data_IF_533826071893
#
_entry.id   IF_533826071893
#
_cell.length_a   1.000
_cell.length_b   1.000
_cell.length_c   1.000
_cell.angle_alpha   90.00
_cell.angle_beta   90.00
_cell.angle_gamma   90.00
#
_symmetry.space_group_name_H-M   'P 1'
#
loop_
_entity.id
_entity.type
_entity.pdbx_description
1 polymer ?
#
# COMPACT_ATOMS: atom_id res chain seq x y z
N UNK A 1 -13.22 -20.43 -4.61
CA UNK A 1 -14.21 -20.50 -3.80
C UNK A 1 -15.34 -18.96 -4.36
N UNK A 2 -15.94 -19.20 -5.04
CA UNK A 2 -17.09 -18.69 -6.06
C UNK A 2 -18.67 -19.47 -5.75
N UNK A 3 -19.41 -19.15 -4.74
CA UNK A 3 -20.50 -20.05 -4.78
C UNK A 3 -21.40 -18.87 -5.62
N UNK A 4 -21.57 -17.98 -5.70
CA UNK A 4 -22.49 -17.24 -6.42
C UNK A 4 -23.32 -17.65 -7.87
N UNK A 5 -24.54 -17.40 -7.64
CA UNK A 5 -25.23 -18.23 -9.12
C UNK A 5 -24.73 -17.69 -10.28
N UNK A 6 -24.84 -18.07 -11.18
CA UNK A 6 -24.76 -18.24 -12.98
C UNK A 6 -25.23 -16.53 -13.19
N UNK A 7 -26.86 -16.31 -13.25
CA UNK A 7 -27.40 -15.48 -13.43
C UNK A 7 -28.16 -14.74 -12.10
N UNK A 8 -28.22 -13.40 -12.05
CA UNK A 8 -28.54 -12.82 -10.53
C UNK A 8 -29.34 -11.64 -11.45
N UNK A 9 -31.08 -11.92 -11.46
CA UNK A 9 -31.93 -10.92 -11.75
C UNK A 9 -32.12 -9.66 -11.56
N UNK A 10 -32.20 -8.60 -11.87
CA UNK A 10 -32.07 -6.95 -11.91
C UNK A 10 -33.05 -6.85 -10.43
N UNK A 11 -34.55 -7.76 -10.53
CA UNK A 11 -35.21 -7.50 -9.50
C UNK A 11 -34.85 -7.75 -7.86
N UNK A 12 -34.12 -8.63 -7.77
CA UNK A 12 -33.60 -8.92 -6.56
C UNK A 12 -32.22 -8.37 -5.88
N UNK A 13 -31.65 -7.74 -6.94
CA UNK A 13 -30.64 -6.92 -6.77
C UNK A 13 -30.82 -5.14 -6.04
N UNK A 14 -32.38 -4.72 -6.94
CA UNK A 14 -33.02 -3.73 -6.00
C UNK A 14 -34.15 -4.13 -5.15
N UNK A 15 -34.10 -5.47 -4.75
CA UNK A 15 -35.17 -6.05 -3.71
C UNK A 15 -33.76 -5.92 -2.45
N UNK A 16 -32.78 -6.55 -2.35
CA UNK A 16 -31.13 -6.05 -1.75
C UNK A 16 -31.46 -5.00 -1.11
N UNK A 17 -31.17 -4.00 -2.00
CA UNK A 17 -30.79 -2.24 -1.74
C UNK A 17 -32.03 -2.10 -0.70
N UNK A 18 -33.55 -2.44 -0.77
CA UNK A 18 -34.52 -2.00 0.06
C UNK A 18 -34.25 -2.60 1.09
N UNK A 19 -33.68 -3.71 1.50
CA UNK A 19 -33.48 -4.16 2.70
C UNK A 19 -32.30 -3.98 3.15
N UNK A 20 -31.06 -3.44 2.64
CA UNK A 20 -29.98 -2.67 3.14
C UNK A 20 -30.46 -1.55 3.69
N UNK A 21 -31.75 -0.51 2.98
CA UNK A 21 -31.86 0.45 3.19
C UNK A 21 -33.35 0.74 4.94
N UNK A 22 -33.36 -0.83 4.54
CA UNK A 22 -34.44 -1.12 6.05
C UNK A 22 -33.69 -1.33 7.17
N UNK A 23 -32.35 -1.51 6.97
CA UNK A 23 -31.18 -2.36 7.73
C UNK A 23 -31.47 -3.76 8.29
N UNK A 24 -32.24 -4.45 7.50
CA UNK A 24 -32.17 -5.78 7.83
C UNK A 24 -31.16 -6.57 8.50
N UNK A 25 -30.86 -7.32 9.32
CA UNK A 25 -29.65 -8.69 9.66
C UNK A 25 -29.41 -9.57 8.44
N UNK A 26 -27.72 -8.62 8.25
CA UNK A 26 -27.35 -9.60 7.31
C UNK A 26 -25.67 -9.64 7.80
N UNK A 27 -25.02 -10.58 7.14
CA UNK A 27 -23.57 -10.60 7.51
C UNK A 27 -22.49 -9.96 6.84
N UNK A 28 -23.12 -9.35 6.14
CA UNK A 28 -21.87 -8.68 5.40
C UNK A 28 -21.84 -6.97 5.97
N UNK A 29 -20.86 -6.48 5.53
CA UNK A 29 -20.17 -5.49 6.19
C UNK A 29 -20.32 -4.14 4.80
N UNK A 30 -20.29 -2.96 5.12
CA UNK A 30 -19.58 -1.72 4.39
C UNK A 30 -18.88 -2.14 3.48
N UNK A 31 -18.87 -1.31 2.16
CA UNK A 31 -17.81 -1.73 1.64
C UNK A 31 -16.81 -0.74 1.42
N UNK A 32 -15.67 -1.42 1.45
CA UNK A 32 -14.00 -0.55 1.19
C UNK A 32 -13.52 -0.03 0.05
N UNK A 33 -14.36 -0.49 -0.92
CA UNK A 33 -13.42 -0.23 -2.25
C UNK A 33 -14.61 0.13 -3.70
N UNK A 34 -15.56 -1.27 -3.72
CA UNK A 34 -16.00 -0.56 -4.72
C UNK A 34 -18.06 -0.93 -3.83
N UNK A 35 -18.76 -0.07 -5.21
CA UNK A 35 -19.73 0.87 -4.56
C UNK A 35 -21.04 0.35 -6.03
N UNK A 36 -22.47 -0.32 -5.67
CA UNK A 36 -22.81 0.38 -7.18
C UNK A 36 -23.59 1.82 -6.64
N UNK A 37 -24.27 2.57 -7.84
CA UNK A 37 -25.12 3.41 -7.39
C UNK A 37 -26.61 2.97 -7.79
N UNK A 38 -27.46 3.44 -7.35
CA UNK A 38 -28.92 3.38 -7.40
C UNK A 38 -29.95 4.68 -6.43
N UNK A 39 -30.68 4.85 -7.94
CA UNK A 39 -31.09 6.47 -7.11
C UNK A 39 -30.03 7.75 -6.53
N UNK A 40 -28.93 7.88 -6.80
CA UNK A 40 -28.13 8.63 -6.31
C UNK A 40 -27.51 8.71 -5.18
N UNK A 41 -27.81 7.03 -4.83
CA UNK A 41 -27.41 6.56 -3.84
C UNK A 41 -25.97 5.97 -4.17
N UNK A 42 -25.37 5.19 -3.11
CA UNK A 42 -24.18 4.74 -3.25
C UNK A 42 -24.10 3.17 -1.99
N UNK A 43 -24.55 1.76 -2.46
CA UNK A 43 -24.55 0.45 -2.20
C UNK A 43 -23.48 -0.13 -2.22
N UNK A 44 -23.00 -0.89 -1.19
CA UNK A 44 -22.29 -1.83 -1.10
C UNK A 44 -22.26 -2.68 -1.92
N UNK A 45 -21.24 -2.72 -3.18
CA UNK A 45 -21.76 -4.09 -4.00
C UNK A 45 -21.35 -5.12 -3.74
N UNK A 46 -20.47 -5.98 -2.76
CA UNK A 46 -20.59 -7.34 -2.45
C UNK A 46 -21.96 -7.66 -1.51
N UNK A 47 -22.04 -6.42 -0.50
CA UNK A 47 -23.46 -6.80 0.19
C UNK A 47 -24.38 -6.73 -0.74
N UNK A 48 -24.47 -5.94 -1.29
CA UNK A 48 -25.84 -6.44 -2.07
C UNK A 48 -26.08 -7.59 -3.45
N UNK A 49 -24.78 -7.84 -3.42
CA UNK A 49 -24.76 -9.13 -4.21
C UNK A 49 -24.91 -10.51 -4.02
N UNK A 50 -24.55 -10.54 -2.36
CA UNK A 50 -24.55 -11.57 -1.51
C UNK A 50 -25.77 -11.67 -0.89
N UNK A 51 -26.66 -10.57 -0.75
CA UNK A 51 -28.38 -10.77 0.10
C UNK A 51 -29.15 -11.37 -1.78
N UNK A 52 -29.08 -10.38 -2.83
CA UNK A 52 -29.92 -10.59 -3.90
C UNK A 52 -29.72 -12.10 -3.99
N UNK A 53 -28.65 -12.40 -3.96
CA UNK A 53 -28.11 -13.50 -4.25
C UNK A 53 -28.91 -15.23 -3.31
N UNK A 54 -29.15 -14.51 -2.06
CA UNK A 54 -29.36 -15.17 -0.89
C UNK A 54 -31.16 -15.10 -1.15
N UNK A 55 -31.70 -13.91 -1.51
CA UNK A 55 -33.10 -13.66 -2.26
C UNK A 55 -33.69 -14.89 -3.20
N UNK A 56 -32.38 -14.91 -4.17
CA UNK A 56 -33.10 -15.37 -5.36
C UNK A 56 -33.00 -16.95 -5.11
N UNK A 57 -32.27 -17.46 -4.45
CA UNK A 57 -32.09 -19.29 -4.49
C UNK A 57 -32.21 -19.80 -2.97
N UNK A 58 -32.85 -19.01 -1.87
CA UNK A 58 -32.66 -19.21 -0.44
C UNK A 58 -31.51 -19.59 0.50
N UNK A 59 -30.53 -19.74 -0.20
CA UNK A 59 -28.94 -20.40 0.05
C UNK A 59 -28.85 -19.09 0.83
N UNK A 60 -28.15 -19.21 2.51
CA UNK A 60 -27.43 -17.56 2.98
C UNK A 60 -26.18 -17.87 2.46
N UNK A 61 -25.83 -16.06 2.01
CA UNK A 61 -24.62 -16.29 1.51
C UNK A 61 -23.63 -15.33 2.17
N UNK A 62 -22.11 -15.91 2.87
CA UNK A 62 -21.33 -14.74 3.60
C UNK A 62 -20.35 -14.38 2.58
N UNK A 63 -19.82 -13.05 3.25
CA UNK A 63 -18.32 -12.13 2.83
C UNK A 63 -17.19 -13.65 2.32
N UNK A 64 -17.20 -14.95 2.90
CA UNK A 64 -16.54 -15.78 2.56
C UNK A 64 -16.71 -16.77 1.29
N UNK A 65 -18.18 -16.65 0.77
CA UNK A 65 -18.61 -17.65 0.02
C UNK A 65 -17.84 -17.00 -1.88
N UNK A 66 -17.67 -15.75 -1.71
CA UNK A 66 -17.08 -14.83 -2.97
C UNK A 66 -16.52 -13.95 -2.76
N UNK A 67 -15.55 -13.09 -3.90
CA UNK A 67 -14.74 -11.94 -3.88
C UNK A 67 -15.91 -10.71 -4.34
N UNK A 68 -15.28 -9.58 -3.55
CA UNK A 68 -15.97 -8.62 -4.84
C UNK A 68 -15.10 -7.44 -5.08
N UNK A 69 -13.78 -8.32 -5.69
CA UNK A 69 -12.99 -7.35 -6.59
C UNK A 69 -13.41 -7.19 -8.21
N UNK A 70 -13.03 -5.89 -8.41
CA UNK A 70 -13.62 -5.51 -9.57
C UNK A 70 -13.19 -6.36 -11.25
N UNK A 71 -12.89 -7.57 -10.76
CA UNK A 71 -12.56 -8.91 -12.26
C UNK A 71 -13.18 -9.97 -11.34
N UNK A 72 -14.08 -9.69 -10.38
CA UNK A 72 -14.85 -10.40 -9.93
C UNK A 72 -16.23 -11.02 -10.18
N UNK A 73 -17.30 -12.24 -10.65
CA UNK A 73 -18.54 -12.65 -10.49
C UNK A 73 -19.37 -12.14 -9.81
N UNK A 74 -19.27 -11.09 -9.10
CA UNK A 74 -19.89 -10.54 -7.98
C UNK A 74 -20.19 -9.12 -8.93
N UNK A 75 -19.15 -8.02 -9.43
CA UNK A 75 -19.15 -7.17 -10.22
C UNK A 75 -19.79 -7.45 -11.54
N UNK A 76 -18.70 -8.62 -11.79
CA UNK A 76 -20.06 -8.83 -13.07
C UNK A 76 -20.97 -9.03 -13.23
N UNK A 77 -21.54 -9.62 -12.38
CA UNK A 77 -23.19 -10.07 -12.25
C UNK A 77 -24.26 -8.68 -12.08
N UNK A 78 -23.58 -7.80 -11.43
CA UNK A 78 -23.98 -6.45 -11.04
C UNK A 78 -23.76 -5.52 -12.27
N UNK A 79 -23.08 -5.29 -13.37
CA UNK A 79 -22.55 -4.94 -14.52
C UNK A 79 -24.02 -5.02 -15.43
N UNK A 80 -23.98 -6.67 -15.23
CA UNK A 80 -24.87 -7.44 -16.61
C UNK A 80 -26.66 -6.96 -16.19
N UNK A 81 -26.63 -6.58 -15.06
CA UNK A 81 -28.10 -6.20 -14.87
C UNK A 81 -28.07 -4.37 -14.92
N UNK A 82 -27.05 -4.03 -15.07
CA UNK A 82 -27.16 -2.58 -15.91
C UNK A 82 -26.45 -1.44 -14.13
N UNK A 83 -26.44 -2.06 -13.36
CA UNK A 83 -25.43 -1.25 -12.30
C UNK A 83 -24.20 -0.59 -12.34
N UNK A 84 -23.79 0.34 -12.55
CA UNK A 84 -22.38 1.52 -12.31
C UNK A 84 -21.88 0.71 -11.22
N UNK A 85 -20.61 0.64 -11.44
CA UNK A 85 -19.78 0.61 -10.48
C UNK A 85 -18.94 1.78 -10.11
N UNK A 86 -18.84 2.19 -8.69
CA UNK A 86 -18.34 3.27 -8.17
C UNK A 86 -16.63 2.93 -7.55
N UNK A 87 -15.61 3.02 -7.44
CA UNK A 87 -14.70 2.96 -6.96
C UNK A 87 -14.33 4.00 -5.87
N UNK A 88 -14.60 3.78 -4.76
CA UNK A 88 -14.31 4.58 -3.25
C UNK A 88 -13.04 4.74 -2.77
N UNK A 89 -12.01 5.56 -3.81
CA UNK A 89 -10.77 5.37 -3.24
C UNK A 89 -10.50 6.36 -1.84
N UNK A 90 -12.09 7.24 -1.28
CA UNK A 90 -11.70 7.49 -0.02
C UNK A 90 -11.71 6.00 1.30
N UNK A 91 -12.21 5.40 0.89
CA UNK A 91 -12.54 4.09 1.72
C UNK A 91 -11.05 2.91 1.85
N UNK A 92 -10.76 3.52 0.93
CA UNK A 92 -9.10 2.34 0.58
C UNK A 92 -8.60 3.93 1.37
N UNK A 93 -8.13 4.04 2.63
CA UNK A 93 -6.85 4.42 2.80
C UNK A 93 -6.02 3.57 1.96
N UNK A 94 -4.88 4.65 0.91
CA UNK A 94 -4.83 4.20 0.24
C UNK A 94 -3.52 3.56 1.10
N UNK A 95 -2.79 2.48 1.16
CA UNK A 95 -1.57 1.72 1.45
C UNK A 95 -0.65 2.73 0.63
N UNK A 96 -0.57 4.19 0.91
CA UNK A 96 -0.06 5.06 0.15
C UNK A 96 0.94 4.79 -0.50
N UNK A 97 1.39 4.44 -1.97
CA UNK A 97 1.93 4.14 -2.60
C UNK A 97 3.81 3.85 -2.26
N UNK A 98 3.34 3.17 -1.02
CA UNK A 98 4.66 2.78 -0.39
C UNK A 98 5.72 2.61 -0.49
N UNK A 99 6.43 2.94 -1.56
CA UNK A 99 7.88 2.70 -2.24
C UNK A 99 8.79 2.73 -1.22
N UNK A 100 9.26 1.61 -0.43
CA UNK A 100 10.74 1.50 0.48
C UNK A 100 11.54 2.03 -0.82
N UNK A 101 12.67 2.88 -0.04
CA UNK A 101 13.97 2.87 -1.04
C UNK A 101 14.49 2.03 -2.35
N UNK A 102 14.45 0.94 -1.57
CA UNK A 102 14.98 -0.58 -2.29
C UNK A 102 13.98 -1.39 -3.15
N UNK A 103 12.66 -0.85 -2.53
CA UNK A 103 11.51 -1.48 -3.96
C UNK A 103 11.14 -0.84 -5.15
N UNK A 104 10.61 -1.63 -6.00
CA UNK A 104 10.36 -1.13 -7.27
C UNK A 104 8.46 -1.08 -7.19
N UNK A 105 8.53 -0.03 -8.03
CA UNK A 105 6.86 -0.27 -8.28
C UNK A 105 6.38 -1.68 -9.23
N UNK A 106 5.59 -1.76 -8.38
CA UNK A 106 4.30 -2.96 -8.37
C UNK A 106 4.02 -3.39 -9.75
N UNK A 107 4.51 -4.42 -10.50
CA UNK A 107 4.04 -4.59 -11.93
C UNK A 107 2.32 -5.06 -11.88
N UNK A 108 1.43 -5.15 -12.53
CA UNK A 108 0.13 -5.20 -12.33
C UNK A 108 0.02 -6.95 -12.31
N UNK A 109 1.12 -7.62 -12.74
CA UNK A 109 0.97 -8.95 -12.91
C UNK A 109 1.93 -9.48 -11.39
N UNK A 110 1.11 -10.49 -10.65
CA UNK A 110 1.79 -10.94 -10.09
C UNK A 110 1.56 -12.26 -10.10
N UNK A 111 3.19 -13.30 -10.60
CA UNK A 111 3.41 -14.15 -10.48
C UNK A 111 4.03 -15.09 -9.87
N UNK A 112 3.79 -15.57 -8.28
CA UNK A 112 4.58 -15.69 -7.81
C UNK A 112 5.80 -16.72 -8.02
N UNK A 113 7.22 -16.11 -7.59
CA UNK A 113 8.48 -17.29 -8.36
C UNK A 113 8.83 -16.56 -9.48
N UNK A 114 9.00 -15.77 -10.02
CA UNK A 114 9.10 -14.87 -11.21
C UNK A 114 9.80 -14.47 -11.08
N UNK A 115 11.72 -14.91 -10.84
CA UNK A 115 12.96 -13.91 -11.04
C UNK A 115 12.80 -12.67 -11.76
N UNK A 116 12.68 -11.39 -11.63
CA UNK A 116 12.62 -10.23 -12.33
C UNK A 116 14.14 -10.05 -12.01
N UNK A 117 14.73 -10.26 -12.90
CA UNK A 117 16.44 -9.51 -13.24
C UNK A 117 16.48 -8.38 -13.00
N UNK A 118 16.76 -7.22 -12.39
CA UNK A 118 16.71 -6.12 -12.36
C UNK A 118 18.37 -5.71 -12.60
N UNK A 119 18.71 -5.22 -13.29
CA UNK A 119 20.12 -4.74 -13.72
C UNK A 119 20.19 -2.89 -12.78
N UNK A 120 20.06 -3.53 -11.40
CA UNK A 120 20.86 -2.22 -10.65
C UNK A 120 21.96 -1.63 -11.24
N UNK A 121 22.36 0.20 -11.15
CA UNK A 121 22.97 0.50 -11.59
C UNK A 121 24.40 0.12 -10.62
N UNK A 122 25.41 -0.76 -10.76
CA UNK A 122 26.71 -1.10 -9.80
C UNK A 122 26.98 0.11 -8.68
N UNK A 123 26.49 1.86 -9.08
CA UNK A 123 27.48 2.41 -8.31
C UNK A 123 26.31 2.67 -7.29
N UNK A 124 25.05 2.52 -7.35
CA UNK A 124 24.01 2.80 -6.47
C UNK A 124 23.88 1.88 -4.78
N UNK A 125 24.66 0.80 -5.09
CA UNK A 125 25.27 0.25 -4.08
C UNK A 125 26.49 -0.44 -3.62
N UNK A 126 27.22 0.17 -3.94
CA UNK A 126 28.75 0.23 -3.18
C UNK A 126 29.51 -0.01 -2.05
N UNK A 127 29.21 -1.48 -1.86
CA UNK A 127 29.58 -1.86 -0.46
C UNK A 127 30.76 -0.78 0.46
N UNK A 128 31.57 -0.81 -0.41
CA UNK A 128 32.78 -0.07 0.25
C UNK A 128 32.49 1.21 -0.08
N UNK A 129 31.69 2.09 -0.34
CA UNK A 129 31.18 3.11 -0.13
C UNK A 129 30.39 3.27 1.08
N UNK A 130 29.23 2.52 1.35
CA UNK A 130 28.03 2.11 2.74
C UNK A 130 29.51 1.93 3.70
N UNK A 131 30.27 1.20 3.54
CA UNK A 131 31.10 0.85 5.10
C UNK A 131 31.99 1.83 5.36
N UNK A 132 32.23 2.39 4.30
CA UNK A 132 32.78 3.87 4.39
C UNK A 132 32.14 5.16 5.15
N UNK A 133 31.17 5.41 4.66
CA UNK A 133 30.32 6.14 5.38
C UNK A 133 29.85 5.77 6.99
N UNK A 134 29.70 4.15 6.81
CA UNK A 134 29.61 3.07 8.78
C UNK A 134 30.29 3.66 9.55
N UNK A 135 31.83 3.38 8.74
CA UNK A 135 33.20 3.58 9.86
C UNK A 135 33.42 5.16 10.27
N UNK A 136 32.86 6.04 9.37
CA UNK A 136 32.61 7.39 9.72
C UNK A 136 32.12 8.06 10.71
N UNK A 137 30.04 7.85 10.73
CA UNK A 137 29.32 8.73 10.95
C UNK A 137 28.96 7.58 12.11
N UNK A 138 29.40 5.87 12.28
CA UNK A 138 28.85 5.30 12.98
C UNK A 138 27.45 4.71 12.95
N UNK A 139 26.83 3.79 13.62
CA UNK A 139 25.51 2.90 13.36
C UNK A 139 24.30 3.72 13.67
N UNK A 140 23.95 5.45 13.93
CA UNK A 140 23.27 5.56 14.80
C UNK A 140 22.39 6.54 13.93
N UNK A 141 21.07 6.62 13.78
CA UNK A 141 20.71 7.04 13.05
C UNK A 141 20.58 8.44 12.72
N UNK A 142 21.14 9.06 11.84
CA UNK A 142 21.16 10.73 12.17
C UNK A 142 19.88 11.41 11.63
N UNK A 143 18.64 11.16 11.70
CA UNK A 143 17.75 11.94 11.93
C UNK A 143 17.22 11.53 13.32
N UNK A 144 16.90 10.20 13.97
CA UNK A 144 16.27 10.20 14.57
C UNK A 144 16.99 10.06 16.15
N UNK A 145 18.42 9.94 16.23
CA UNK A 145 19.46 9.48 16.62
C UNK A 145 19.20 7.99 17.34
N UNK A 146 18.16 6.88 17.19
CA UNK A 146 18.27 5.33 17.60
C UNK A 146 19.65 4.55 17.38
N UNK A 147 19.81 4.34 17.96
CA UNK A 147 20.52 2.96 18.09
C UNK A 147 19.73 1.68 18.03
N UNK A 148 20.21 0.87 17.04
CA UNK A 148 19.47 0.11 17.45
C UNK A 148 19.58 -1.21 17.58
N UNK A 149 20.97 -1.10 18.00
CA UNK A 149 22.32 -2.50 18.60
C UNK A 149 21.08 -1.99 20.25
N UNK A 150 21.11 -0.81 21.14
CA UNK A 150 20.67 -0.76 21.94
C UNK A 150 19.40 -1.14 22.40
N UNK A 151 18.36 -1.43 20.90
CA UNK A 151 17.08 -1.59 21.02
C UNK A 151 16.82 -3.40 20.90
N UNK A 152 17.51 -3.44 20.14
CA UNK A 152 17.23 -4.88 19.54
C UNK A 152 18.80 -6.17 19.88
N UNK A 153 19.53 -5.40 20.21
CA UNK A 153 20.51 -6.37 20.84
C UNK A 153 21.55 -6.48 19.32
N UNK A 154 22.44 -7.54 19.62
CA UNK A 154 23.31 -8.06 18.39
C UNK A 154 22.94 -8.21 17.41
N UNK A 155 21.81 -9.03 17.00
CA UNK A 155 20.80 -9.03 15.72
C UNK A 155 20.93 -7.87 14.90
N UNK A 156 21.11 -6.47 15.23
CA UNK A 156 20.66 -5.11 14.45
C UNK A 156 22.16 -4.88 14.08
N UNK A 157 23.50 -5.35 14.87
CA UNK A 157 24.81 -4.97 14.68
C UNK A 157 25.05 -4.17 12.88
N UNK A 158 25.35 -3.58 12.43
CA UNK A 158 25.32 -3.14 11.23
C UNK A 158 24.31 -3.19 10.56
N UNK A 159 23.14 -2.91 10.84
CA UNK A 159 21.81 -3.26 10.39
C UNK A 159 21.71 -1.18 10.40
N UNK A 160 21.99 -0.88 9.10
CA UNK A 160 22.16 0.68 8.73
C UNK A 160 21.13 0.97 7.10
N UNK A 161 20.84 1.49 7.11
CA UNK A 161 20.36 2.04 5.43
C UNK A 161 21.10 3.14 5.21
N UNK A 162 21.80 3.55 4.07
CA UNK A 162 22.44 4.51 3.73
C UNK A 162 21.21 5.81 3.03
N UNK A 163 21.48 6.89 2.88
CA UNK A 163 20.44 7.60 2.36
C UNK A 163 21.85 8.74 1.75
N UNK A 164 21.66 9.23 0.18
CA UNK A 164 22.61 9.99 -0.89
C UNK A 164 21.69 11.32 -0.44
N UNK A 165 22.56 12.36 0.17
CA UNK A 165 22.12 13.34 0.36
C UNK A 165 21.71 14.42 -1.11
N UNK A 166 22.48 13.99 -1.95
CA UNK A 166 22.52 14.75 -3.36
C UNK A 166 21.61 13.32 -4.18
N UNK A 167 20.25 14.02 -4.59
CA UNK A 167 19.27 12.39 -4.96
C UNK A 167 20.07 11.48 -6.47
N UNK A 168 20.22 10.89 -6.76
CA UNK A 168 20.84 10.28 -8.05
C UNK A 168 20.03 10.81 -9.18
N UNK A 169 19.21 11.15 -9.13
CA UNK A 169 18.81 11.91 -11.13
C UNK A 169 19.05 13.03 -11.07
N UNK A 170 19.85 13.54 -10.12
CA UNK A 170 20.96 15.11 -10.48
C UNK A 170 22.10 14.76 -10.54
N UNK A 171 22.25 13.27 -10.41
CA UNK A 171 24.20 12.95 -10.36
C UNK A 171 24.14 12.73 -12.19
N UNK A 172 25.26 13.39 -12.59
CA UNK A 172 25.17 13.42 -13.89
C UNK A 172 26.76 12.82 -14.06
N UNK A 173 26.91 11.98 -15.48
CA UNK A 173 28.54 10.92 -15.57
C UNK A 173 29.21 10.95 -15.15
N UNK A 174 29.69 12.30 -14.87
CA UNK A 174 31.34 12.75 -14.04
C UNK A 174 30.88 12.69 -12.49
N UNK A 175 30.01 12.26 -11.94
CA UNK A 175 29.81 12.55 -10.46
C UNK A 175 30.36 11.69 -9.75
N UNK A 176 31.45 11.96 -9.05
CA UNK A 176 32.27 11.30 -7.84
C UNK A 176 31.60 11.02 -6.44
N UNK A 177 31.07 10.53 -6.12
CA UNK A 177 30.52 9.93 -5.25
C UNK A 177 31.52 10.13 -3.74
N UNK A 178 31.33 10.99 -2.51
CA UNK A 178 32.15 11.18 -1.79
C UNK A 178 30.84 10.16 -0.46
N UNK A 179 31.73 9.16 -0.07
CA UNK A 179 31.32 8.08 0.55
C UNK A 179 30.76 9.41 2.49
N UNK A 180 31.48 10.36 2.45
CA UNK A 180 31.63 11.06 4.17
C UNK A 180 30.35 12.42 3.56
N UNK A 181 30.75 12.97 2.61
CA UNK A 181 29.71 13.81 2.55
C UNK A 181 28.20 13.74 1.99
N UNK A 182 28.43 12.87 0.78
CA UNK A 182 27.14 12.37 0.49
C UNK A 182 26.26 11.59 0.93
N UNK A 183 26.52 10.33 1.68
CA UNK A 183 26.57 9.40 2.45
C UNK A 183 25.81 9.29 3.79
N UNK A 184 24.45 9.61 4.35
CA UNK A 184 24.15 9.40 6.03
C UNK A 184 23.72 8.27 6.48
N UNK A 185 24.43 7.74 7.48
CA UNK A 185 23.65 6.41 7.87
C UNK A 185 22.05 6.90 8.29
N UNK A 186 20.96 6.28 8.19
CA UNK A 186 19.95 6.32 8.72
C UNK A 186 19.16 5.05 8.75
N UNK A 187 18.00 4.68 9.82
CA UNK A 187 17.55 3.75 10.14
C UNK A 187 16.43 3.47 9.26
N UNK A 188 15.84 2.24 8.70
CA UNK A 188 15.14 1.89 7.37
C UNK A 188 13.73 2.91 7.57
N UNK A 189 12.85 3.11 8.53
CA UNK A 189 11.85 3.75 8.77
C UNK A 189 12.23 5.45 8.59
N UNK A 190 13.05 5.89 8.72
CA UNK A 190 13.71 7.26 8.78
C UNK A 190 13.93 7.61 7.34
N UNK A 191 14.71 6.54 6.69
CA UNK A 191 15.06 6.62 5.25
C UNK A 191 13.16 6.30 4.58
N UNK A 192 12.51 5.91 4.46
CA UNK A 192 11.52 5.84 4.11
C UNK A 192 10.66 6.97 4.41
N UNK A 193 10.95 7.67 5.29
CA UNK A 193 9.97 8.66 5.48
C UNK A 193 10.76 10.02 5.04
N UNK A 194 12.37 9.90 4.23
CA UNK A 194 12.55 10.81 3.96
C UNK A 194 12.22 10.50 2.34
N UNK A 195 11.89 10.15 1.59
CA UNK A 195 11.78 9.56 0.43
C UNK A 195 10.35 9.38 -0.14
N UNK A 196 9.36 9.74 0.76
CA UNK A 196 8.02 10.43 0.76
C UNK A 196 7.71 11.51 0.32
N UNK A 197 8.25 12.26 -0.66
CA UNK A 197 8.02 13.36 -1.43
C UNK A 197 9.42 13.22 -2.30
N UNK A 198 8.99 13.99 -3.36
CA UNK A 198 9.88 14.71 -4.16
C UNK A 198 10.11 15.53 -4.89
N UNK A 199 11.19 16.81 -4.48
CA UNK A 199 12.45 15.77 -3.85
C UNK A 199 12.21 15.66 -2.50
N UNK A 200 13.40 14.48 -1.89
CA UNK A 200 13.43 13.94 -0.82
C UNK A 200 13.23 15.37 0.16
N UNK A 201 12.99 14.30 1.33
CA UNK A 201 13.41 15.69 3.07
C UNK A 201 14.58 15.52 3.22
N UNK A 202 14.97 16.61 3.45
CA UNK A 202 16.91 16.42 4.08
C UNK A 202 16.66 16.05 5.51
N UNK A 203 17.53 15.27 6.07
CA UNK A 203 17.46 14.75 7.58
C UNK A 203 17.44 15.84 8.52
N UNK A 204 17.69 17.01 8.33
CA UNK A 204 17.25 18.21 9.25
C UNK A 204 15.85 19.16 8.93
N UNK A 205 15.16 18.49 8.07
CA UNK A 205 13.86 18.61 7.68
C UNK A 205 13.43 18.13 8.44
N UNK A 206 13.56 16.30 8.29
CA UNK A 206 12.31 15.23 8.87
C UNK A 206 12.49 15.68 10.25
N UNK A 207 13.91 15.58 10.86
CA UNK A 207 14.32 16.13 12.56
C UNK A 207 13.38 17.35 13.07
N UNK A 208 13.43 18.56 12.17
CA UNK A 208 12.49 18.97 12.64
C UNK A 208 10.85 19.31 12.31
N UNK A 209 10.04 18.22 11.32
CA UNK A 209 9.34 17.39 11.89
C UNK A 209 8.57 16.46 13.03
N UNK A 210 9.46 16.00 13.22
CA UNK A 210 9.31 14.87 14.01
C UNK A 210 9.44 15.51 15.54
N UNK A 211 10.37 16.38 15.85
CA UNK A 211 10.72 17.18 17.33
C UNK A 211 9.30 17.96 17.25
N UNK A 212 8.75 18.49 16.56
CA UNK A 212 7.28 19.30 16.31
C UNK A 212 5.91 18.39 16.91
N UNK A 213 6.27 17.20 16.45
CA UNK A 213 5.01 16.24 16.82
C UNK A 213 5.50 15.58 18.27
N UNK A 214 7.08 15.52 18.65
CA UNK A 214 7.36 14.95 20.08
C UNK A 214 6.50 15.80 21.35
N UNK A 215 6.42 17.35 21.04
CA UNK A 215 5.95 18.17 21.77
C UNK A 215 4.46 18.37 22.32
N UNK A 216 4.06 17.75 20.79
CA UNK A 216 2.41 17.53 21.53
C UNK A 216 2.24 16.47 22.78
#
# INVERSE_FOLDING_TARGET
MNKLPDHLPRRYIIEAIHLWDAGETHQFQPARLYEIEYHGRRYPSKAIAGIAATLMTGTQFTPADFTGGIKSKCVKLLIEQGFHIHLDKAAAAPIADVLFPDELPSQETYLEGAAIKVTVNRYERDKKARDKAVEHHGCQCNVCGVDLVKIYGDIAEGFIHVHHLVPLSAIKEDYQLDPVNDLLPVYPNCHAMLHRRKPPFTPEQLKALMDANKSN
#
